data_IF_700282843820
#
_entry.id   IF_700282843820
#
_cell.length_a   1.000
_cell.length_b   1.000
_cell.length_c   1.000
_cell.angle_alpha   90.00
_cell.angle_beta   90.00
_cell.angle_gamma   90.00
#
_symmetry.space_group_name_H-M   'P 1'
#
loop_
_entity.id
_entity.type
_entity.pdbx_description
1 polymer ?
#
# COMPACT_ATOMS: atom_id res chain seq x y z
N UNK A 1 40.93 -34.47 24.20
CA UNK A 1 40.68 -33.15 23.78
C UNK A 1 39.64 -33.37 22.61
N UNK A 2 39.06 -32.83 22.12
CA UNK A 2 37.82 -32.73 21.17
C UNK A 2 36.39 -33.58 21.08
N UNK A 3 35.43 -32.45 21.81
CA UNK A 3 33.90 -32.53 21.48
C UNK A 3 33.67 -31.74 20.35
N UNK A 4 33.25 -32.50 19.61
CA UNK A 4 32.11 -31.87 18.47
C UNK A 4 31.01 -32.60 18.51
N UNK A 5 29.81 -31.92 19.01
CA UNK A 5 28.48 -31.79 18.73
C UNK A 5 27.88 -31.10 17.61
N UNK A 6 27.22 -31.05 16.65
CA UNK A 6 26.37 -29.94 16.10
C UNK A 6 25.15 -30.49 15.25
N UNK A 7 23.87 -30.12 16.38
CA UNK A 7 22.50 -30.32 15.67
C UNK A 7 22.35 -30.02 14.49
N UNK A 8 21.95 -30.72 13.11
CA UNK A 8 21.48 -29.32 12.31
C UNK A 8 19.49 -28.93 13.07
N UNK A 9 19.73 -27.51 12.77
CA UNK A 9 18.77 -27.25 12.87
C UNK A 9 17.54 -26.66 11.40
N UNK A 10 16.82 -27.07 11.06
CA UNK A 10 16.20 -26.90 9.57
C UNK A 10 15.62 -25.27 9.99
N UNK A 11 16.06 -24.90 8.75
CA UNK A 11 15.44 -23.19 8.86
C UNK A 11 14.57 -23.30 7.53
N UNK A 12 13.06 -23.29 8.02
CA UNK A 12 12.42 -22.88 7.23
C UNK A 12 12.17 -22.14 6.50
N UNK A 13 12.19 -21.55 5.08
CA UNK A 13 12.04 -20.24 4.26
C UNK A 13 10.38 -19.72 4.62
N UNK A 14 10.72 -18.80 5.48
CA UNK A 14 9.41 -18.05 5.20
C UNK A 14 8.58 -17.36 3.93
N UNK A 15 7.28 -17.84 2.97
CA UNK A 15 7.17 -17.09 1.89
C UNK A 15 6.47 -15.70 2.91
N UNK A 16 7.05 -14.65 2.33
CA UNK A 16 6.22 -13.10 2.28
C UNK A 16 4.94 -13.31 1.57
N UNK A 17 3.67 -13.40 2.11
CA UNK A 17 2.36 -13.06 1.75
C UNK A 17 2.15 -11.90 1.12
N UNK A 18 2.35 -11.24 0.26
CA UNK A 18 2.06 -9.49 -0.63
C UNK A 18 0.43 -10.16 -1.18
N UNK A 19 -0.20 -9.94 -0.55
CA UNK A 19 -1.51 -9.76 -1.03
C UNK A 19 -1.89 -8.32 -1.76
N UNK A 20 -2.38 -9.47 -3.27
CA UNK A 20 -2.93 -9.04 -3.97
C UNK A 20 -4.44 -8.86 -4.67
N UNK A 21 -5.44 -8.19 -4.61
CA UNK A 21 -6.87 -8.06 -4.84
C UNK A 21 -7.23 -8.88 -6.21
N UNK A 22 -7.88 -9.50 -6.86
CA UNK A 22 -8.50 -10.36 -7.46
C UNK A 22 -9.38 -9.76 -8.16
N UNK A 23 -9.29 -10.02 -10.20
CA UNK A 23 -10.27 -9.90 -10.67
C UNK A 23 -10.94 -10.99 -11.27
N UNK A 24 -12.17 -10.99 -12.14
CA UNK A 24 -12.78 -12.09 -12.16
C UNK A 24 -12.51 -12.02 -13.81
N UNK A 25 -11.72 -12.73 -14.67
CA UNK A 25 -12.42 -13.16 -15.71
C UNK A 25 -13.16 -14.19 -16.23
N UNK A 26 -13.90 -14.14 -16.95
CA UNK A 26 -14.51 -15.28 -17.41
C UNK A 26 -14.01 -15.94 -19.18
N UNK A 27 -13.36 -17.07 -18.55
CA UNK A 27 -13.51 -17.91 -20.16
C UNK A 27 -14.44 -18.96 -19.93
N UNK A 28 -15.20 -19.28 -20.61
CA UNK A 28 -16.23 -19.91 -20.75
C UNK A 28 -16.32 -21.27 -19.83
N UNK A 29 -17.60 -21.55 -18.84
CA UNK A 29 -17.90 -22.34 -18.35
C UNK A 29 -16.40 -23.09 -16.97
N UNK A 30 -16.61 -22.59 -16.01
CA UNK A 30 -16.04 -23.51 -15.00
C UNK A 30 -15.01 -23.04 -14.05
N UNK A 31 -14.67 -22.27 -12.87
CA UNK A 31 -14.04 -21.70 -12.06
C UNK A 31 -13.43 -20.16 -12.70
N UNK A 32 -14.10 -19.45 -11.63
CA UNK A 32 -13.57 -17.84 -11.72
C UNK A 32 -12.57 -17.89 -11.04
N UNK A 33 -11.27 -18.31 -11.10
CA UNK A 33 -10.25 -18.28 -10.90
C UNK A 33 -9.61 -16.24 -10.88
N UNK A 34 -10.24 -15.91 -9.68
CA UNK A 34 -9.77 -14.70 -9.78
C UNK A 34 -8.01 -14.02 -9.74
N UNK A 35 -7.70 -13.73 -10.97
CA UNK A 35 -6.51 -13.71 -10.85
C UNK A 35 -5.99 -12.37 -10.01
N UNK A 36 -5.21 -11.98 -9.06
CA UNK A 36 -4.51 -11.29 -8.69
C UNK A 36 -4.16 -10.13 -9.52
N UNK A 37 -5.17 -8.99 -10.01
CA UNK A 37 -4.11 -7.80 -10.69
C UNK A 37 -3.57 -7.13 -10.08
N UNK A 38 -2.43 -7.56 -10.38
CA UNK A 38 -1.22 -6.28 -9.93
C UNK A 38 -0.90 -5.67 -10.18
N UNK A 39 -0.20 -3.81 -9.86
CA UNK A 39 -0.17 -3.21 -11.10
C UNK A 39 1.28 -3.63 -11.60
N UNK A 40 1.21 -3.16 -13.18
CA UNK A 40 2.69 -3.47 -13.64
C UNK A 40 4.29 -3.01 -13.03
N UNK A 41 4.14 -1.63 -12.91
CA UNK A 41 4.68 -0.66 -12.71
C UNK A 41 4.36 0.36 -11.87
N UNK A 42 4.92 1.22 -10.81
CA UNK A 42 4.33 2.31 -9.92
C UNK A 42 5.75 3.23 -10.21
N UNK A 43 5.36 4.43 -9.74
CA UNK A 43 6.43 6.03 -10.28
C UNK A 43 5.66 6.79 -9.29
N UNK A 44 6.75 8.28 -9.30
CA UNK A 44 6.55 9.14 -9.22
C UNK A 44 5.85 9.60 -7.81
N UNK A 45 6.43 8.44 -6.87
CA UNK A 45 5.71 8.86 -5.46
C UNK A 45 6.13 9.89 -4.64
N UNK A 46 5.63 10.22 -4.12
CA UNK A 46 6.16 11.97 -3.44
C UNK A 46 4.95 11.94 -1.76
N UNK A 47 5.84 11.64 -0.80
CA UNK A 47 4.90 12.15 0.34
C UNK A 47 4.84 13.29 0.94
N UNK A 48 4.07 14.25 1.28
CA UNK A 48 4.11 15.30 1.89
C UNK A 48 3.28 15.90 2.80
N UNK A 49 3.85 17.04 3.85
CA UNK A 49 2.56 17.18 4.65
C UNK A 49 1.97 18.73 4.32
N UNK A 50 1.12 18.85 4.40
CA UNK A 50 0.36 20.43 4.01
C UNK A 50 0.74 20.77 5.58
N UNK A 51 1.47 21.48 5.33
CA UNK A 51 1.45 22.79 7.07
C UNK A 51 0.48 23.80 6.58
N UNK A 52 -0.64 23.89 6.45
CA UNK A 52 -1.43 24.79 6.45
C UNK A 52 -0.94 25.67 7.84
N UNK A 53 -0.88 26.92 7.34
CA UNK A 53 -0.38 28.15 8.74
C UNK A 53 -1.21 28.19 9.42
N UNK A 54 -1.01 28.50 10.71
CA UNK A 54 -2.37 29.06 11.95
C UNK A 54 -2.84 28.20 12.60
N UNK A 55 -3.19 28.52 13.84
CA UNK A 55 -3.59 27.96 15.27
C UNK A 55 -5.16 27.75 14.89
N UNK A 56 -4.74 26.26 15.13
CA UNK A 56 -5.79 24.79 15.10
C UNK A 56 -5.80 24.23 13.63
N UNK A 57 -4.46 24.63 13.00
CA UNK A 57 -4.66 24.09 11.54
C UNK A 57 -4.46 22.67 11.85
N UNK A 58 -4.79 21.86 10.70
CA UNK A 58 -4.79 20.53 10.80
C UNK A 58 -3.70 19.80 10.01
N UNK A 59 -2.67 19.70 10.28
CA UNK A 59 -1.81 19.32 8.96
C UNK A 59 -1.97 17.59 8.66
N UNK A 60 -2.31 17.83 7.05
CA UNK A 60 -2.63 16.49 6.29
C UNK A 60 -1.21 16.33 5.66
N UNK A 61 -1.17 14.77 6.26
CA UNK A 61 -0.22 13.58 4.85
C UNK A 61 -0.99 13.58 3.75
N UNK A 62 -0.16 13.95 3.06
CA UNK A 62 -0.60 13.40 1.52
C UNK A 62 0.40 12.75 0.85
N UNK A 63 0.24 11.44 0.35
CA UNK A 63 0.62 10.64 -0.87
C UNK A 63 0.30 10.55 -2.32
N UNK A 64 1.13 10.36 -3.33
CA UNK A 64 0.48 10.85 -4.81
C UNK A 64 1.34 9.96 -4.82
N UNK A 65 1.08 9.23 -6.46
CA UNK A 65 1.97 8.36 -7.52
C UNK A 65 1.18 8.05 -8.49
N UNK A 66 2.13 7.41 -9.42
CA UNK A 66 1.30 6.78 -10.89
C UNK A 66 1.31 5.09 -10.46
N UNK A 67 0.03 4.38 -10.79
CA UNK A 67 0.25 2.75 -11.16
C UNK A 67 -0.30 2.96 -12.39
N UNK A 68 1.04 1.69 -13.11
CA UNK A 68 -0.16 1.33 -14.41
C UNK A 68 -0.33 0.06 -14.41
N UNK A 69 -1.36 -0.01 -15.08
CA UNK A 69 -2.85 -0.82 -14.61
C UNK A 69 -3.00 -1.69 -16.28
N UNK A 70 -3.28 -2.49 -16.16
CA UNK A 70 -3.62 -3.17 -17.05
C UNK A 70 -5.39 -2.92 -17.62
N UNK A 71 -5.57 -3.22 -18.31
CA UNK A 71 -7.31 -2.82 -18.89
C UNK A 71 -8.19 -3.77 -18.16
N UNK A 72 -9.13 -2.88 -17.76
CA UNK A 72 -10.48 -3.49 -17.14
C UNK A 72 -10.19 -2.79 -15.18
N UNK A 73 -9.19 -2.50 -15.16
CA UNK A 73 -8.54 -2.27 -14.13
C UNK A 73 -8.84 -0.72 -12.82
N UNK A 74 -8.89 -1.07 -11.92
CA UNK A 74 -9.09 0.81 -11.20
C UNK A 74 -8.02 0.58 -10.08
N UNK A 75 -7.32 1.68 -9.48
CA UNK A 75 -7.01 1.79 -8.59
C UNK A 75 -7.00 2.47 -7.56
N UNK A 76 -6.80 2.20 -6.04
CA UNK A 76 -7.36 3.07 -5.07
C UNK A 76 -5.65 3.24 -3.84
N UNK A 77 -5.82 4.08 -3.69
CA UNK A 77 -4.70 4.24 -2.62
C UNK A 77 -5.23 4.80 -1.35
N UNK A 78 -4.91 4.26 -0.70
CA UNK A 78 -6.13 3.73 1.28
C UNK A 78 -4.88 3.76 2.19
N UNK A 79 -5.33 4.27 3.49
CA UNK A 79 -4.60 4.29 4.47
C UNK A 79 -4.37 2.92 4.95
N UNK A 80 -2.95 2.08 5.28
CA UNK A 80 -2.56 1.02 5.61
C UNK A 80 -2.54 0.55 7.27
N UNK A 81 -2.04 -0.41 7.63
CA UNK A 81 -1.92 -0.19 9.13
C UNK A 81 -1.21 0.76 9.66
N UNK A 82 -0.72 1.59 10.71
CA UNK A 82 -0.09 2.46 11.16
C UNK A 82 1.31 1.51 11.65
N UNK A 83 2.54 1.24 12.00
CA UNK A 83 3.31 1.21 12.90
C UNK A 83 3.88 1.80 13.54
N UNK A 84 3.30 1.32 15.04
CA UNK A 84 4.08 2.31 16.05
C UNK A 84 5.20 2.01 16.90
N UNK A 85 5.64 0.75 16.29
CA UNK A 85 6.95 0.14 16.81
C UNK A 85 8.16 0.89 16.01
N UNK A 86 9.75 0.70 16.85
CA UNK A 86 9.98 1.94 16.55
C UNK A 86 11.25 1.10 15.13
N UNK A 87 11.39 2.21 13.83
CA UNK A 87 10.84 2.96 14.01
C UNK A 87 9.37 3.71 12.98
N UNK A 88 8.55 4.45 13.87
CA UNK A 88 6.92 4.68 13.55
C UNK A 88 6.95 5.00 12.20
N UNK A 89 6.17 4.35 11.74
CA UNK A 89 5.98 4.06 10.14
C UNK A 89 4.31 4.45 9.76
N UNK A 90 3.99 5.25 8.43
CA UNK A 90 2.79 5.08 8.43
C UNK A 90 2.88 4.19 6.77
N UNK A 91 2.02 3.14 6.94
CA UNK A 91 2.13 2.27 5.66
C UNK A 91 0.99 2.65 4.65
N UNK A 92 1.15 2.95 3.62
CA UNK A 92 -0.10 3.02 2.82
C UNK A 92 -0.13 1.65 1.72
N UNK A 93 -1.92 1.31 1.59
CA UNK A 93 -2.10 0.20 0.72
C UNK A 93 -2.85 0.41 -0.70
N UNK A 94 -2.13 0.22 -1.95
CA UNK A 94 -2.51 0.00 -2.51
C UNK A 94 -3.00 -1.15 -3.20
N UNK A 95 -4.75 -0.48 -3.76
CA UNK A 95 -5.82 -1.96 -3.93
C UNK A 95 -6.11 -1.76 -5.32
N UNK A 96 -5.91 -2.92 -6.30
CA UNK A 96 -6.15 -2.74 -7.20
C UNK A 96 -7.64 -3.82 -7.62
N UNK A 97 -8.96 -2.63 -8.30
CA UNK A 97 -10.11 -3.38 -8.36
C UNK A 97 -10.56 -3.67 -10.03
N UNK A 98 -11.21 -4.90 -9.92
CA UNK A 98 -11.70 -4.68 -11.29
C UNK A 98 -12.54 -3.41 -12.01
N UNK A 99 -12.55 -3.08 -13.33
CA UNK A 99 -13.52 -1.47 -13.76
C UNK A 99 -13.48 -1.42 -14.50
N UNK A 100 -14.05 -1.09 -15.60
CA UNK A 100 -14.31 -0.66 -17.05
C UNK A 100 -13.27 0.57 -17.76
N UNK A 101 -12.12 0.48 -16.89
CA UNK A 101 -11.04 1.41 -17.57
C UNK A 101 -10.17 1.29 -17.85
N UNK A 102 -9.59 2.01 -19.56
CA UNK A 102 -8.90 1.65 -19.91
C UNK A 102 -7.43 1.55 -19.39
N UNK A 103 -6.35 0.56 -19.86
CA UNK A 103 -5.03 0.09 -19.60
C UNK A 103 -4.23 1.63 -19.85
N UNK A 104 -3.49 1.60 -18.86
CA UNK A 104 -2.82 2.72 -19.05
C UNK A 104 -1.77 3.57 -17.29
N UNK A 105 -1.73 4.38 -17.66
CA UNK A 105 -1.09 5.62 -16.15
C UNK A 105 -2.11 5.87 -15.64
N UNK A 106 -2.54 5.44 -14.52
CA UNK A 106 -3.58 5.56 -13.28
C UNK A 106 -3.19 6.88 -12.28
N UNK A 107 -3.14 8.21 -12.42
CA UNK A 107 -2.65 8.63 -10.93
C UNK A 107 -3.94 8.19 -9.55
N UNK A 108 -2.94 8.02 -8.60
CA UNK A 108 -3.18 8.00 -7.55
C UNK A 108 -2.92 8.70 -6.08
N UNK A 109 -4.01 8.82 -5.16
CA UNK A 109 -3.59 10.18 -3.88
C UNK A 109 -4.61 9.92 -3.04
N UNK A 110 -3.55 9.66 -1.79
CA UNK A 110 -4.54 9.68 -0.70
C UNK A 110 -4.51 10.97 0.85
N UNK A 111 -5.36 11.65 1.50
CA UNK A 111 -4.95 12.23 2.06
C UNK A 111 -5.30 12.11 3.38
N UNK A 112 -4.71 12.41 4.33
CA UNK A 112 -4.90 12.30 6.12
C UNK A 112 -4.61 12.96 7.15
N UNK A 113 -5.28 13.45 7.21
CA UNK A 113 -5.05 14.72 8.25
C UNK A 113 -5.18 14.14 10.17
N UNK A 114 -5.47 12.82 10.18
CA UNK A 114 -5.36 12.41 11.55
C UNK A 114 -3.38 11.92 11.85
N UNK A 115 -2.91 12.22 10.93
CA UNK A 115 -1.54 11.99 11.42
C UNK A 115 -1.01 12.81 12.49
N UNK A 116 -1.23 14.02 12.67
CA UNK A 116 -0.74 14.74 13.52
C UNK A 116 -1.62 15.44 14.25
N UNK A 117 -1.18 15.67 15.67
CA UNK A 117 -2.19 16.86 16.19
C UNK A 117 -2.64 17.57 16.01
N UNK A 118 -3.51 18.35 16.74
CA UNK A 118 -3.39 19.59 16.10
C UNK A 118 -2.82 20.76 16.55
N UNK A 119 -2.07 22.41 15.78
CA UNK A 119 -1.73 23.02 16.71
C UNK A 119 -2.10 23.63 17.50
N UNK A 120 -1.13 23.60 18.60
CA UNK A 120 -1.72 24.14 19.94
C UNK A 120 -2.06 25.90 19.59
N UNK A 121 -3.09 26.35 20.20
CA UNK A 121 -3.27 27.47 20.17
C UNK A 121 -2.65 28.12 21.42
N UNK A 122 -1.81 28.90 20.40
CA UNK A 122 -0.93 30.12 21.89
C UNK A 122 -1.97 30.83 22.25
N UNK A 123 -2.76 31.10 23.59
CA UNK A 123 -3.22 31.58 24.77
C UNK A 123 -2.50 32.92 25.11
#
# INVERSE_FOLDING_TARGET
MKNTGRIAAALAVGTMVTGCTTTMVSNDEEQVMAVPVCPTETRNWTAFVNAMPGPGARPTLIVQGEALLPERASVTLTQGPTNRMQPPGQIMRLSVEPSDEAAGWHPCAARWSRVFPPTPMST
#
